data_IF_563544305459
#
_entry.id   IF_563544305459
#
_cell.length_a   1.000
_cell.length_b   1.000
_cell.length_c   1.000
_cell.angle_alpha   90.00
_cell.angle_beta   90.00
_cell.angle_gamma   90.00
#
_symmetry.space_group_name_H-M   'P 1'
#
loop_
_entity.id
_entity.type
_entity.pdbx_description
1 polymer ?
#
# COMPACT_ATOMS: atom_id res chain seq x y z
N UNK A 1 -32.59 17.26 -0.50
CA UNK A 1 -33.37 16.36 -0.45
C UNK A 1 -32.39 15.16 -1.54
N UNK A 2 -32.71 15.86 -2.52
CA UNK A 2 -31.82 14.53 -4.00
C UNK A 2 -30.47 14.24 -3.60
N UNK A 3 -29.85 14.97 -2.53
CA UNK A 3 -27.74 14.60 -2.72
C UNK A 3 -28.26 13.61 -2.04
N UNK A 4 -29.07 13.61 -0.56
CA UNK A 4 -28.99 12.54 0.51
C UNK A 4 -29.37 11.10 -0.05
N UNK A 5 -30.14 11.02 -1.26
CA UNK A 5 -31.18 9.92 -1.68
C UNK A 5 -30.04 9.42 -2.38
N UNK A 6 -29.05 10.38 -3.51
CA UNK A 6 -28.13 9.56 -3.93
C UNK A 6 -26.57 9.07 -3.45
N UNK A 7 -26.69 9.76 -2.54
CA UNK A 7 -25.46 9.27 -1.23
C UNK A 7 -26.00 8.33 -0.60
N UNK A 8 -27.25 7.75 -0.38
CA UNK A 8 -27.45 6.65 0.19
C UNK A 8 -27.54 5.34 -1.00
N UNK A 9 -28.36 6.14 -2.06
CA UNK A 9 -28.51 5.07 -2.96
C UNK A 9 -27.22 4.13 -3.68
N UNK A 10 -25.38 5.44 -3.77
CA UNK A 10 -24.74 4.73 -3.87
C UNK A 10 -24.18 4.01 -2.91
N UNK A 11 -23.85 4.41 -1.33
CA UNK A 11 -23.78 2.98 -0.28
C UNK A 11 -24.86 1.92 -0.33
N UNK A 12 -25.83 1.64 -0.50
CA UNK A 12 -26.72 0.62 -0.87
C UNK A 12 -26.16 0.21 -2.04
N UNK A 13 -26.08 0.34 -3.40
CA UNK A 13 -25.21 -0.22 -4.09
C UNK A 13 -24.32 -0.87 -3.74
N UNK A 14 -23.67 -0.16 -3.29
CA UNK A 14 -21.97 -0.57 -2.99
C UNK A 14 -22.19 -1.82 -1.81
N UNK A 15 -23.20 -1.94 -0.95
CA UNK A 15 -23.74 -2.65 0.00
C UNK A 15 -24.54 -4.10 -0.60
N UNK A 16 -24.90 -3.66 -1.51
CA UNK A 16 -26.10 -4.90 -2.51
C UNK A 16 -25.74 -4.81 -3.77
N UNK A 17 -24.60 -4.39 -4.67
CA UNK A 17 -24.30 -4.45 -5.63
C UNK A 17 -22.90 -5.84 -5.63
N UNK A 18 -23.35 -6.91 -5.36
CA UNK A 18 -22.42 -8.21 -6.45
C UNK A 18 -22.87 -8.36 -7.34
N UNK A 19 -22.49 -7.06 -8.49
CA UNK A 19 -22.86 -7.03 -9.83
C UNK A 19 -22.98 -8.67 -10.26
N UNK A 20 -23.48 -9.99 -10.55
CA UNK A 20 -23.70 -10.71 -11.22
C UNK A 20 -22.57 -11.20 -11.99
N UNK A 21 -21.27 -11.19 -12.11
CA UNK A 21 -20.11 -10.89 -13.05
C UNK A 21 -19.11 -10.76 -12.61
N UNK A 22 -19.19 -10.18 -11.09
CA UNK A 22 -17.48 -9.73 -11.09
C UNK A 22 -17.42 -10.99 -10.24
N UNK A 23 -16.14 -12.06 -10.78
CA UNK A 23 -15.63 -12.91 -10.24
C UNK A 23 -14.27 -12.67 -9.32
N UNK A 24 -14.33 -12.31 -8.16
CA UNK A 24 -13.27 -12.25 -6.99
C UNK A 24 -11.93 -13.43 -7.54
N UNK A 25 -11.06 -13.35 -7.36
CA UNK A 25 -9.79 -14.30 -7.27
C UNK A 25 -8.90 -13.56 -5.78
N UNK A 26 -8.47 -14.98 -5.69
CA UNK A 26 -7.56 -14.71 -4.19
C UNK A 26 -6.16 -14.00 -4.70
N UNK A 27 -5.39 -12.88 -3.93
CA UNK A 27 -3.74 -12.82 -4.38
C UNK A 27 -3.33 -13.04 -3.58
N UNK A 28 -2.12 -12.52 -4.56
CA UNK A 28 -0.79 -12.88 -4.59
C UNK A 28 0.27 -12.73 -5.41
N UNK A 29 1.19 -12.21 -4.70
CA UNK A 29 2.16 -11.33 -4.94
C UNK A 29 2.95 -12.15 -6.36
N UNK A 30 2.65 -12.15 -8.10
CA UNK A 30 2.88 -13.06 -8.56
C UNK A 30 4.65 -12.47 -9.53
N UNK A 31 5.14 -11.72 -8.92
CA UNK A 31 6.40 -11.70 -9.38
C UNK A 31 7.31 -11.49 -8.30
N UNK A 32 7.07 -11.21 -7.30
CA UNK A 32 8.02 -11.70 -5.85
C UNK A 32 7.37 -12.75 -4.60
N UNK A 33 8.15 -13.41 -4.57
CA UNK A 33 8.42 -14.68 -2.86
C UNK A 33 9.20 -14.25 -2.00
N UNK A 34 8.49 -13.36 -1.64
CA UNK A 34 9.22 -12.43 -0.16
C UNK A 34 7.89 -12.36 0.53
N UNK A 35 8.32 -11.99 2.22
CA UNK A 35 7.54 -12.24 3.27
C UNK A 35 6.40 -13.38 3.39
N UNK A 36 5.67 -12.60 4.81
CA UNK A 36 4.64 -14.10 5.03
C UNK A 36 3.18 -13.49 3.91
N UNK A 37 2.13 -14.63 4.15
CA UNK A 37 0.68 -14.08 3.47
C UNK A 37 0.43 -12.84 4.47
N UNK A 38 -0.37 -12.45 3.98
CA UNK A 38 -1.09 -11.20 5.06
C UNK A 38 -2.07 -11.90 5.68
N UNK A 39 -2.73 -11.45 6.92
CA UNK A 39 -3.32 -12.27 7.92
C UNK A 39 -4.48 -12.28 7.25
N UNK A 40 -5.50 -11.45 6.94
CA UNK A 40 -6.60 -11.61 6.35
C UNK A 40 -6.53 -11.97 4.68
N UNK A 41 -7.43 -12.78 4.23
CA UNK A 41 -7.52 -12.96 2.66
C UNK A 41 -7.34 -11.83 1.90
N UNK A 42 -6.61 -11.48 0.73
CA UNK A 42 -6.57 -10.65 -0.14
C UNK A 42 -7.48 -10.87 -1.28
N UNK A 43 -8.15 -10.43 -2.33
CA UNK A 43 -8.52 -10.88 -3.31
C UNK A 43 -8.72 -9.29 -4.06
N UNK A 44 -8.33 -10.05 -5.57
CA UNK A 44 -8.57 -8.77 -6.68
C UNK A 44 -9.89 -9.38 -7.73
N UNK A 45 -10.22 -8.30 -8.53
CA UNK A 45 -11.42 -8.43 -9.40
C UNK A 45 -10.57 -9.46 -10.53
N UNK A 46 -11.11 -10.14 -11.12
CA UNK A 46 -11.00 -11.13 -12.41
C UNK A 46 -10.01 -10.54 -13.35
N UNK A 47 -10.80 -8.90 -13.67
CA UNK A 47 -9.99 -8.24 -14.47
C UNK A 47 -9.04 -7.53 -14.23
N UNK A 48 -8.66 -6.83 -13.12
CA UNK A 48 -7.28 -6.69 -12.59
C UNK A 48 -6.15 -8.14 -12.34
N UNK A 49 -6.53 -9.44 -12.38
CA UNK A 49 -5.81 -10.45 -12.59
C UNK A 49 -5.28 -10.80 -13.68
N UNK A 50 -6.34 -10.46 -14.57
CA UNK A 50 -5.63 -11.18 -16.14
C UNK A 50 -4.18 -9.70 -16.31
N UNK A 51 -4.13 -9.23 -15.50
CA UNK A 51 -2.57 -7.66 -16.53
C UNK A 51 -1.90 -8.27 -15.63
N UNK A 52 -0.64 -8.80 -15.74
CA UNK A 52 0.58 -9.08 -15.43
C UNK A 52 1.22 -7.47 -15.28
N UNK A 53 1.60 -7.19 -13.57
CA UNK A 53 2.48 -6.75 -13.10
C UNK A 53 3.80 -6.15 -13.83
N UNK A 54 4.39 -5.09 -13.74
CA UNK A 54 5.86 -4.78 -14.53
C UNK A 54 6.67 -5.87 -13.87
N UNK A 55 7.49 -6.09 -14.10
CA UNK A 55 8.91 -6.68 -13.61
C UNK A 55 9.15 -5.90 -12.20
N UNK A 56 9.77 -6.56 -11.43
CA UNK A 56 10.24 -5.53 -10.14
C UNK A 56 11.74 -5.91 -10.33
N UNK A 57 12.59 -4.58 -10.28
CA UNK A 57 13.73 -4.41 -10.41
C UNK A 57 14.34 -3.57 -9.58
N UNK A 58 13.86 -3.38 -8.33
CA UNK A 58 13.92 -2.61 -7.60
C UNK A 58 14.41 -3.61 -6.41
N UNK A 59 15.71 -3.61 -5.44
CA UNK A 59 16.10 -4.17 -4.34
C UNK A 59 16.18 -3.26 -2.72
N UNK A 60 14.99 -3.45 -1.64
CA UNK A 60 15.14 -2.53 -0.74
C UNK A 60 16.15 -2.82 0.39
N UNK A 61 16.69 -1.72 0.80
CA UNK A 61 17.57 -1.45 1.34
C UNK A 61 17.49 -2.21 2.66
N UNK A 62 16.52 -2.14 3.11
CA UNK A 62 15.56 -2.96 4.63
C UNK A 62 15.44 -4.20 4.67
N UNK A 63 15.65 -4.88 3.42
CA UNK A 63 15.32 -6.37 2.64
C UNK A 63 15.49 -7.14 4.17
N UNK A 64 16.60 -7.31 5.07
CA UNK A 64 17.05 -8.12 5.87
C UNK A 64 16.30 -7.87 6.94
N UNK A 65 15.79 -7.00 7.09
CA UNK A 65 15.00 -6.35 8.28
C UNK A 65 13.44 -6.72 7.98
N UNK A 66 12.58 -7.02 6.86
CA UNK A 66 11.59 -6.99 6.59
C UNK A 66 11.37 -8.85 6.56
N UNK A 67 12.18 -9.67 6.12
CA UNK A 67 12.91 -10.86 6.32
C UNK A 67 12.66 -11.24 7.50
N UNK A 68 13.92 -10.70 8.66
CA UNK A 68 13.96 -11.30 10.02
C UNK A 68 12.95 -11.22 10.94
N UNK A 69 12.08 -9.85 10.91
CA UNK A 69 11.06 -9.25 11.92
C UNK A 69 9.51 -9.76 11.39
N UNK A 70 9.38 -10.09 9.95
CA UNK A 70 7.99 -10.42 9.48
C UNK A 70 7.22 -9.28 9.50
N UNK A 71 7.88 -8.44 9.30
CA UNK A 71 6.86 -6.72 9.68
C UNK A 71 6.14 -6.37 8.73
N UNK A 72 6.15 -6.96 7.25
CA UNK A 72 5.10 -6.69 6.38
C UNK A 72 4.93 -7.77 5.62
N UNK A 73 3.94 -8.10 5.35
CA UNK A 73 3.28 -9.09 4.52
C UNK A 73 3.71 -9.35 3.06
N UNK A 74 3.85 -10.43 2.14
CA UNK A 74 4.08 -10.49 0.50
C UNK A 74 3.38 -8.96 -0.12
N UNK A 75 2.12 -8.91 -0.08
CA UNK A 75 1.73 -8.00 -0.56
C UNK A 75 2.61 -6.61 -0.26
N UNK A 76 2.28 -6.11 0.88
CA UNK A 76 2.37 -4.74 1.29
C UNK A 76 4.34 -4.49 0.80
N UNK A 77 4.89 -5.62 0.92
CA UNK A 77 6.39 -5.88 0.24
C UNK A 77 6.93 -5.35 -1.10
N UNK A 78 5.48 -5.94 -1.86
CA UNK A 78 5.40 -6.21 -3.14
C UNK A 78 5.07 -4.49 -3.23
N UNK A 79 4.41 -3.78 -2.66
CA UNK A 79 3.47 -2.24 -3.39
C UNK A 79 5.12 -1.34 -2.65
N UNK A 80 5.81 -2.07 -1.65
CA UNK A 80 7.12 -1.39 -1.37
C UNK A 80 7.66 -1.32 -2.78
N UNK A 81 8.80 -2.50 -2.91
CA UNK A 81 8.92 -2.32 -4.42
C UNK A 81 8.81 -1.67 -5.35
N UNK A 82 7.44 -1.73 -5.92
CA UNK A 82 7.14 -0.97 -6.88
C UNK A 82 7.24 0.73 -6.95
N UNK A 83 6.43 0.99 -5.99
CA UNK A 83 6.81 2.44 -5.00
C UNK A 83 7.75 3.19 -5.02
N UNK A 84 9.15 2.38 -4.55
CA UNK A 84 10.51 2.79 -4.64
C UNK A 84 10.76 2.68 -5.95
N UNK A 85 10.58 1.59 -6.70
CA UNK A 85 10.96 1.61 -8.09
C UNK A 85 10.28 2.73 -9.53
N UNK A 86 9.01 2.97 -8.89
CA UNK A 86 8.16 4.20 -9.69
C UNK A 86 9.54 5.48 -9.17
N UNK A 87 9.45 5.66 -7.80
CA UNK A 87 10.57 6.94 -7.17
C UNK A 87 11.71 7.48 -8.03
N UNK A 88 12.29 5.98 -8.70
CA UNK A 88 13.35 6.44 -9.32
C UNK A 88 13.09 6.98 -10.22
N UNK A 89 12.06 7.24 -11.03
CA UNK A 89 11.72 7.94 -12.21
C UNK A 89 11.07 9.33 -12.13
N UNK A 90 11.31 9.77 -13.25
CA UNK A 90 10.85 11.84 -13.22
C UNK A 90 10.00 11.79 -14.48
N UNK A 91 8.44 12.32 -14.46
CA UNK A 91 7.81 12.94 -14.83
C UNK A 91 8.06 13.70 -15.74
N UNK A 92 7.54 14.70 -16.98
CA UNK A 92 7.75 15.02 -17.87
C UNK A 92 8.34 16.84 -17.26
N UNK A 93 7.79 17.22 -16.26
CA UNK A 93 7.50 18.29 -15.27
C UNK A 93 8.93 18.41 -14.72
N UNK A 94 9.87 17.21 -14.60
CA UNK A 94 11.16 17.19 -13.98
C UNK A 94 11.14 16.98 -12.43
N UNK A 95 9.31 16.78 -11.94
CA UNK A 95 8.90 16.31 -10.63
C UNK A 95 9.23 14.32 -10.35
N UNK A 96 9.71 14.57 -9.47
CA UNK A 96 9.89 12.94 -9.38
C UNK A 96 8.01 12.02 -9.33
N UNK A 97 8.46 10.91 -10.39
CA UNK A 97 7.06 9.89 -10.40
C UNK A 97 6.42 9.80 -8.94
N UNK A 98 5.35 9.83 -8.45
CA UNK A 98 4.57 9.14 -7.59
C UNK A 98 4.31 7.82 -7.58
N UNK A 99 3.14 7.44 -6.27
CA UNK A 99 2.59 5.93 -6.66
C UNK A 99 1.48 6.19 -5.59
N UNK A 100 0.26 5.88 -5.85
CA UNK A 100 -1.33 5.51 -5.59
C UNK A 100 -1.17 3.71 -4.87
N UNK A 101 -1.75 3.77 -3.94
CA UNK A 101 -2.13 2.58 -3.24
C UNK A 101 -3.32 2.37 -2.80
N UNK A 102 -4.11 1.87 -3.84
CA UNK A 102 -5.73 1.67 -4.03
C UNK A 102 -6.38 0.46 -3.35
N UNK A 103 -5.96 -0.06 -2.34
CA UNK A 103 -6.08 -1.46 -1.72
C UNK A 103 -7.27 -0.84 -0.67
N UNK A 104 -8.18 -1.62 -0.39
CA UNK A 104 -9.33 -1.67 0.37
C UNK A 104 -9.10 -1.69 2.01
N UNK A 105 -9.93 -0.62 2.77
CA UNK A 105 -9.39 -1.24 4.04
C UNK A 105 -9.09 -2.27 4.96
N UNK A 106 -8.34 -2.02 5.75
CA UNK A 106 -7.80 -3.43 6.79
C UNK A 106 -6.45 -3.91 5.79
N UNK A 107 -5.90 -3.64 4.68
CA UNK A 107 -4.77 -3.78 4.08
C UNK A 107 -3.69 -3.57 4.79
N UNK A 108 -3.43 -2.75 5.41
CA UNK A 108 -2.21 -2.21 5.96
C UNK A 108 -1.41 -1.21 5.21
N UNK A 109 -2.46 -0.16 4.98
CA UNK A 109 -1.55 0.77 3.74
C UNK A 109 -1.07 1.65 4.41
N UNK A 110 -0.97 2.05 5.83
CA UNK A 110 -0.44 2.89 6.49
C UNK A 110 0.72 2.25 7.09
N UNK A 111 1.12 1.03 7.05
CA UNK A 111 2.46 0.16 7.59
C UNK A 111 3.33 -0.14 5.92
N UNK A 112 2.44 -0.10 4.97
CA UNK A 112 3.62 0.12 3.92
C UNK A 112 3.84 1.42 3.91
N UNK A 113 3.25 2.72 4.04
CA UNK A 113 3.85 4.09 3.88
C UNK A 113 4.87 4.06 5.03
N UNK A 114 4.83 3.23 5.95
CA UNK A 114 6.03 3.85 6.97
C UNK A 114 7.08 2.73 6.59
N UNK A 115 6.83 1.79 5.63
CA UNK A 115 8.21 0.88 5.26
C UNK A 115 8.92 1.72 4.31
N UNK A 116 7.66 2.33 3.21
CA UNK A 116 8.82 3.49 2.26
C UNK A 116 9.44 4.46 3.16
N UNK A 117 8.95 5.17 4.01
CA UNK A 117 9.47 6.59 4.50
C UNK A 117 11.05 5.88 5.30
N UNK A 118 10.85 4.81 5.88
CA UNK A 118 12.14 4.05 6.67
C UNK A 118 12.92 3.50 5.41
N UNK A 119 12.91 2.84 4.49
CA UNK A 119 13.46 2.63 3.18
C UNK A 119 14.39 3.92 2.58
N UNK A 120 13.59 5.13 2.60
CA UNK A 120 14.12 6.33 2.09
C UNK A 120 14.97 6.98 3.22
N UNK A 121 14.51 6.73 4.45
CA UNK A 121 15.47 6.85 5.43
C UNK A 121 16.56 6.37 5.32
N UNK A 122 16.90 5.29 5.23
CA UNK A 122 17.80 4.07 4.61
C UNK A 122 18.96 4.60 3.76
N UNK A 123 18.62 5.37 2.78
CA UNK A 123 18.90 6.15 1.78
C UNK A 123 18.90 7.85 2.28
N UNK A 124 19.37 8.02 3.48
CA UNK A 124 19.60 9.31 3.73
C UNK A 124 18.42 10.37 3.41
N UNK A 125 17.41 9.93 3.07
CA UNK A 125 16.07 11.20 2.62
C UNK A 125 15.72 11.11 3.75
N UNK A 126 16.18 12.51 4.69
CA UNK A 126 15.32 12.25 6.47
C UNK A 126 14.54 13.29 6.59
N UNK A 127 13.46 13.61 5.54
CA UNK A 127 12.51 14.06 5.44
C UNK A 127 11.30 13.94 4.85
N UNK A 128 10.01 13.88 5.76
CA UNK A 128 8.98 12.72 4.92
C UNK A 128 7.97 14.22 5.51
N UNK A 129 6.52 13.97 4.86
CA UNK A 129 5.20 14.81 5.45
C UNK A 129 4.74 13.92 5.14
N UNK A 130 3.86 13.55 6.31
CA UNK A 130 2.47 12.44 6.66
C UNK A 130 1.22 13.02 7.07
N UNK A 131 -0.03 13.14 5.67
CA UNK A 131 -0.71 14.17 5.93
C UNK A 131 -2.18 13.12 5.90
N UNK A 132 -2.85 13.07 7.27
CA UNK A 132 -4.02 12.62 7.38
C UNK A 132 -4.75 13.92 7.31
N UNK A 133 -6.24 13.03 7.37
CA UNK A 133 -7.65 13.99 7.32
C UNK A 133 -8.33 14.03 8.55
N UNK A 134 -7.66 13.19 9.85
CA UNK A 134 -8.27 13.68 10.81
C UNK A 134 -6.99 13.80 11.78
N UNK A 135 -7.05 14.19 12.92
CA UNK A 135 -6.37 14.25 14.23
C UNK A 135 -5.72 13.03 14.77
N UNK A 136 -6.62 11.98 15.18
CA UNK A 136 -6.00 10.79 15.54
C UNK A 136 -5.41 9.81 14.87
N UNK A 137 -5.87 10.15 13.45
CA UNK A 137 -4.90 9.52 12.75
C UNK A 137 -3.31 9.65 12.71
N UNK A 138 -2.63 10.36 13.41
CA UNK A 138 -1.31 10.91 13.72
C UNK A 138 -0.75 9.52 14.79
N UNK A 139 -1.89 9.23 15.37
CA UNK A 139 -1.00 8.25 16.57
C UNK A 139 -1.25 6.62 16.07
N UNK A 140 -1.97 6.40 14.88
CA UNK A 140 -1.97 5.23 13.64
C UNK A 140 -0.39 5.75 12.84
N UNK A 141 -0.53 6.61 12.14
CA UNK A 141 0.82 6.52 11.38
C UNK A 141 2.45 6.44 12.22
N UNK A 142 1.76 7.17 13.60
CA UNK A 142 3.45 6.82 14.81
C UNK A 142 3.20 5.62 15.03
N UNK A 143 2.32 4.68 15.70
CA UNK A 143 2.10 3.29 15.36
C UNK A 143 3.20 2.08 14.56
N UNK A 144 2.64 2.90 12.96
CA UNK A 144 2.70 2.13 11.81
C UNK A 144 4.46 2.78 12.12
N UNK A 145 4.93 3.61 12.10
CA UNK A 145 6.37 4.18 12.28
C UNK A 145 7.61 3.08 13.51
N UNK A 146 6.19 2.87 14.46
CA UNK A 146 6.95 1.91 15.58
C UNK A 146 6.98 0.94 15.22
N UNK A 147 5.70 -0.14 14.47
CA UNK A 147 6.35 -1.03 14.02
C UNK A 147 7.14 -1.68 13.06
N UNK A 148 7.51 -0.46 12.23
CA UNK A 148 8.82 -0.79 11.26
C UNK A 148 10.31 -0.11 11.69
N UNK A 149 9.88 -0.40 13.35
CA UNK A 149 11.07 -0.17 13.58
C UNK A 149 11.88 1.25 13.26
N UNK A 150 10.89 2.50 13.20
CA UNK A 150 11.83 3.52 12.71
C UNK A 150 11.27 4.55 13.69
N UNK A 151 11.23 4.40 15.21
CA UNK A 151 11.11 5.27 16.27
C UNK A 151 11.44 6.20 16.52
N UNK A 152 13.36 6.60 15.41
CA UNK A 152 13.56 8.11 15.37
C UNK A 152 13.57 9.00 14.45
N UNK A 153 12.27 8.46 13.79
CA UNK A 153 11.95 9.62 13.06
C UNK A 153 10.27 10.45 14.09
N UNK A 154 10.68 11.26 13.84
CA UNK A 154 9.62 12.18 14.46
C UNK A 154 8.41 13.03 13.45
#
# INVERSE_FOLDING_TARGET
>A
MKIYQLAKEIEQDEADGGMSGETFTDYWPSKLSIGHPHPDPIVETSSLSAVQPPEPTYNPKIMDKLESLKILSCLQIETLVYACQRHLQHIQSGARAGFFIGDGAGVGKGRTIAGLIWENWQHGRKKALWISVGSDLKYDARRDLDDMGASCIE
#
